data_IF_986809590204
#
_entry.id   IF_986809590204
#
_cell.length_a   1.000
_cell.length_b   1.000
_cell.length_c   1.000
_cell.angle_alpha   90.00
_cell.angle_beta   90.00
_cell.angle_gamma   90.00
#
_symmetry.space_group_name_H-M   'P 1'
#
loop_
_entity.id
_entity.type
_entity.pdbx_description
1 polymer ?
#
# COMPACT_ATOMS: atom_id res chain seq x y z
N UNK A 1 -22.22 2.35 -26.59
CA UNK A 1 -21.78 1.74 -25.10
C UNK A 1 -22.67 2.41 -24.15
N UNK A 2 -22.83 1.16 -23.13
CA UNK A 2 -23.25 1.73 -22.20
C UNK A 2 -22.13 1.87 -20.95
N UNK A 3 -22.24 3.45 -20.53
CA UNK A 3 -21.73 3.31 -19.48
C UNK A 3 -21.93 3.00 -17.77
N UNK A 4 -21.56 2.28 -17.42
CA UNK A 4 -21.68 1.57 -15.95
C UNK A 4 -21.63 2.94 -14.83
N UNK A 5 -23.02 3.23 -14.34
CA UNK A 5 -23.37 4.40 -13.43
C UNK A 5 -22.30 4.16 -12.42
N UNK A 6 -22.54 5.25 -11.20
CA UNK A 6 -21.70 5.45 -10.71
C UNK A 6 -22.42 4.21 -8.95
N UNK A 7 -23.81 4.56 -9.34
CA UNK A 7 -24.08 2.78 -8.10
C UNK A 7 -23.79 1.83 -8.51
N UNK A 8 -23.49 1.28 -9.41
CA UNK A 8 -22.92 -0.10 -9.73
C UNK A 8 -21.49 -0.13 -9.80
N UNK A 9 -20.55 1.12 -9.86
CA UNK A 9 -19.53 1.08 -9.73
C UNK A 9 -19.00 1.36 -8.41
N UNK A 10 -19.95 1.74 -7.28
CA UNK A 10 -20.24 1.73 -5.67
C UNK A 10 -20.59 0.42 -5.23
N UNK A 11 -20.96 -0.84 -6.14
CA UNK A 11 -21.51 -1.66 -5.61
C UNK A 11 -20.58 -2.62 -5.90
N UNK A 12 -20.10 -2.45 -6.81
CA UNK A 12 -18.67 -3.69 -7.18
C UNK A 12 -18.01 -3.26 -6.33
N UNK A 13 -17.29 -2.16 -5.60
CA UNK A 13 -15.91 -1.41 -4.57
C UNK A 13 -16.67 -2.52 -3.50
N UNK A 14 -18.13 -2.65 -2.93
CA UNK A 14 -18.27 -2.97 -1.92
C UNK A 14 -18.54 -4.36 -1.70
N UNK A 15 -18.75 -5.07 -2.47
CA UNK A 15 -19.29 -6.96 -2.55
C UNK A 15 -18.25 -6.96 -3.41
N UNK A 16 -16.95 -6.76 -4.47
CA UNK A 16 -16.16 -7.66 -4.94
C UNK A 16 -15.21 -8.17 -4.33
N UNK A 17 -14.67 -9.22 -4.05
CA UNK A 17 -13.88 -9.94 -3.01
C UNK A 17 -12.65 -8.98 -2.87
N UNK A 18 -11.98 -9.04 -4.16
CA UNK A 18 -10.40 -8.37 -4.28
C UNK A 18 -10.63 -6.65 -3.84
N UNK A 19 -11.85 -5.97 -4.65
CA UNK A 19 -11.81 -4.25 -4.49
C UNK A 19 -12.03 -4.27 -2.89
N UNK A 20 -13.16 -4.98 -2.42
CA UNK A 20 -13.10 -5.15 -1.10
C UNK A 20 -12.06 -5.13 -0.02
N UNK A 21 -11.02 -6.00 -0.28
CA UNK A 21 -10.19 -6.49 0.55
C UNK A 21 -9.12 -5.68 0.24
N UNK A 22 -8.80 -4.49 -0.76
CA UNK A 22 -7.76 -3.51 -1.21
C UNK A 22 -8.71 -2.19 -0.01
N UNK A 23 -9.63 -1.98 -0.31
CA UNK A 23 -10.17 -0.61 0.25
C UNK A 23 -10.07 -1.32 2.07
N UNK A 24 -10.72 -2.40 2.80
CA UNK A 24 -10.38 -2.32 3.51
C UNK A 24 -8.94 -2.18 4.43
N UNK A 25 -8.56 -2.78 3.48
CA UNK A 25 -6.60 -2.38 4.06
C UNK A 25 -6.55 -1.31 3.86
N UNK A 26 -6.91 -0.43 3.18
CA UNK A 26 -6.39 1.12 2.86
C UNK A 26 -6.92 1.32 3.71
N UNK A 27 -8.00 1.61 4.51
CA UNK A 27 -8.57 1.92 6.09
C UNK A 27 -7.87 2.23 7.01
N UNK A 28 -6.75 0.74 6.88
CA UNK A 28 -6.51 1.18 8.46
C UNK A 28 -5.59 2.22 8.20
N UNK A 29 -4.86 2.27 10.23
CA UNK A 29 -3.98 3.22 10.54
C UNK A 29 -2.73 2.50 9.25
N UNK A 30 -2.37 4.26 8.62
CA UNK A 30 -0.65 3.99 8.07
C UNK A 30 -0.61 3.39 7.06
N UNK A 31 -1.67 2.18 6.21
CA UNK A 31 -1.55 1.39 5.34
C UNK A 31 -1.27 2.18 3.99
N UNK A 32 -2.07 3.80 3.84
CA UNK A 32 -1.89 4.92 2.43
C UNK A 32 -0.14 5.01 2.65
N UNK A 33 0.03 5.76 3.65
CA UNK A 33 1.78 6.18 3.83
C UNK A 33 2.91 4.74 3.59
N UNK A 34 1.84 3.70 3.99
CA UNK A 34 3.40 2.60 3.57
C UNK A 34 3.39 2.72 2.11
N UNK A 35 2.30 2.74 1.74
CA UNK A 35 2.35 2.10 0.06
C UNK A 35 2.82 3.24 -0.90
N UNK A 36 2.91 4.47 -0.11
CA UNK A 36 3.13 5.48 -0.82
C UNK A 36 4.92 5.75 -0.61
N UNK A 37 5.28 5.38 0.49
CA UNK A 37 7.05 5.19 0.79
C UNK A 37 7.31 4.16 0.29
N UNK A 38 6.72 3.04 0.06
CA UNK A 38 7.22 2.43 -1.07
C UNK A 38 7.16 2.30 -2.09
N UNK A 39 6.20 2.92 -2.61
CA UNK A 39 6.59 3.13 -4.03
C UNK A 39 7.71 4.43 -4.43
N UNK A 40 7.92 5.27 -3.53
CA UNK A 40 9.02 6.42 -3.66
C UNK A 40 10.21 5.94 -3.10
N UNK A 41 10.44 5.36 -2.76
CA UNK A 41 11.71 4.27 -2.28
C UNK A 41 11.82 3.12 -3.42
N UNK A 42 11.00 3.18 -4.58
CA UNK A 42 11.53 1.86 -5.22
C UNK A 42 11.15 1.05 -5.04
N UNK A 43 11.08 0.42 -3.45
CA UNK A 43 10.44 -0.68 -2.68
C UNK A 43 11.71 -0.84 -2.29
N UNK A 44 12.95 -0.58 -1.64
CA UNK A 44 14.01 -0.82 -1.30
C UNK A 44 14.17 -1.13 -0.08
N UNK A 45 13.56 -1.50 0.74
CA UNK A 45 13.67 -0.85 2.59
C UNK A 45 14.25 -2.48 2.91
N UNK A 46 15.38 -1.92 4.06
CA UNK A 46 16.46 -2.91 4.63
C UNK A 46 15.83 -3.43 5.68
N UNK A 47 14.81 -2.81 6.76
CA UNK A 47 14.07 -2.84 8.11
C UNK A 47 13.09 -2.12 8.32
N UNK A 48 12.58 -2.34 9.16
CA UNK A 48 11.35 -1.47 9.69
C UNK A 48 11.87 -0.26 10.40
N UNK A 49 12.84 -0.30 11.38
CA UNK A 49 13.92 0.50 11.87
C UNK A 49 13.98 1.75 11.55
N UNK A 50 14.37 1.20 9.74
CA UNK A 50 15.62 1.85 8.85
C UNK A 50 14.64 2.59 8.37
N UNK A 51 13.56 2.22 7.97
CA UNK A 51 12.54 2.72 6.83
C UNK A 51 11.61 4.36 8.10
N UNK A 52 11.56 3.86 9.05
CA UNK A 52 10.42 4.53 9.72
C UNK A 52 11.82 5.38 10.29
N UNK A 53 12.91 5.72 10.51
CA UNK A 53 14.08 7.03 11.11
C UNK A 53 14.04 7.86 9.41
N UNK A 54 13.91 6.90 8.45
CA UNK A 54 14.45 7.76 7.21
C UNK A 54 13.71 8.59 7.08
N UNK A 55 12.06 8.10 7.19
CA UNK A 55 10.97 8.86 6.50
C UNK A 55 10.54 9.23 7.72
N UNK A 56 10.95 9.50 8.57
CA UNK A 56 10.28 10.22 10.08
C UNK A 56 8.89 10.17 9.79
N UNK A 57 8.81 8.69 10.41
CA UNK A 57 7.29 8.37 10.59
C UNK A 57 7.47 7.83 11.84
N UNK A 58 6.20 8.38 12.31
CA UNK A 58 5.72 7.99 14.43
C UNK A 58 5.09 6.97 13.96
N UNK A 59 4.96 6.08 13.71
CA UNK A 59 4.22 4.50 14.26
C UNK A 59 5.32 3.61 14.50
N UNK A 60 4.31 2.38 15.64
CA UNK A 60 5.12 1.07 16.04
C UNK A 60 5.25 -0.02 15.04
N UNK A 61 6.73 -0.37 15.66
CA UNK A 61 7.06 -1.92 14.62
C UNK A 61 6.07 -2.79 14.59
N UNK A 62 5.18 -3.02 15.35
CA UNK A 62 4.40 -3.71 15.51
C UNK A 62 3.13 -3.43 13.92
N UNK A 63 2.59 -2.19 14.13
CA UNK A 63 1.96 -1.39 13.07
C UNK A 63 2.50 -1.53 11.67
N UNK A 64 3.74 -1.01 12.03
CA UNK A 64 4.30 -1.38 10.09
C UNK A 64 4.56 -2.37 9.83
N UNK A 65 4.44 -3.35 10.50
CA UNK A 65 4.85 -4.95 10.48
C UNK A 65 3.53 -5.67 10.00
N UNK A 66 2.79 -5.22 10.61
CA UNK A 66 1.34 -5.66 10.28
C UNK A 66 0.57 -4.89 8.55
N UNK A 67 1.37 -3.59 8.62
CA UNK A 67 0.47 -3.12 7.25
C UNK A 67 1.45 -3.71 5.99
N UNK A 68 2.65 -4.06 6.23
CA UNK A 68 3.38 -4.72 5.36
C UNK A 68 2.77 -5.91 5.16
N UNK A 69 3.16 -6.79 5.68
CA UNK A 69 2.49 -8.22 5.73
C UNK A 69 0.72 -8.12 5.18
N UNK A 70 0.23 -7.22 5.17
CA UNK A 70 -1.16 -6.99 4.63
C UNK A 70 -1.37 -7.00 3.09
N UNK A 71 -0.08 -6.00 2.67
CA UNK A 71 -0.18 -5.16 1.82
C UNK A 71 1.01 -6.45 0.96
N UNK A 72 1.33 -7.44 1.55
CA UNK A 72 2.46 -8.41 0.26
C UNK A 72 1.04 -9.41 0.39
N UNK A 73 0.05 -9.51 1.37
CA UNK A 73 -1.08 -10.42 0.90
C UNK A 73 -1.75 -10.37 -0.24
N UNK A 74 -1.95 -8.61 -0.36
CA UNK A 74 -2.42 -8.69 -1.05
C UNK A 74 -2.22 -8.44 -2.56
N UNK A 75 -1.13 -9.01 -2.78
CA UNK A 75 0.05 -8.81 -3.88
C UNK A 75 0.59 -7.66 -4.42
N UNK A 76 0.67 -6.51 -3.41
CA UNK A 76 1.04 -4.81 -3.78
C UNK A 76 2.76 -5.18 -3.45
N UNK A 77 3.08 -5.71 -2.75
CA UNK A 77 4.45 -6.00 -2.44
C UNK A 77 4.73 -7.28 -2.31
N UNK A 78 6.10 -7.77 -2.59
CA UNK A 78 6.82 -8.68 -1.99
C UNK A 78 7.95 -8.57 -1.13
N UNK A 79 8.48 -9.50 0.00
CA UNK A 79 9.55 -9.37 0.68
C UNK A 79 10.73 -10.52 0.27
N UNK A 80 11.84 -10.11 0.20
CA UNK A 80 13.16 -11.02 0.52
C UNK A 80 13.95 -10.67 1.47
N UNK A 81 14.43 -11.77 1.83
CA UNK A 81 15.12 -12.15 3.31
C UNK A 81 16.27 -11.93 2.88
N UNK A 82 17.16 -10.85 3.44
CA UNK A 82 19.00 -10.96 3.03
C UNK A 82 19.56 -11.77 4.48
N UNK A 83 19.14 -11.73 5.20
CA UNK A 83 19.83 -12.59 6.52
C UNK A 83 18.20 -12.70 7.50
N UNK A 84 18.44 -13.42 8.85
CA UNK A 84 17.87 -14.25 9.38
C UNK A 84 17.03 -12.68 10.31
N UNK A 85 17.58 -11.65 10.02
CA UNK A 85 17.10 -10.58 10.85
C UNK A 85 17.07 -9.66 9.94
N UNK A 86 17.07 -9.36 8.58
CA UNK A 86 16.69 -8.16 7.71
C UNK A 86 16.26 -8.61 6.59
N UNK A 87 15.16 -7.74 6.20
CA UNK A 87 13.74 -8.17 5.35
C UNK A 87 13.79 -6.76 4.36
N UNK A 88 13.82 -7.32 3.02
CA UNK A 88 13.67 -6.25 1.90
C UNK A 88 12.35 -6.49 1.55
N UNK A 89 11.74 -4.82 1.70
CA UNK A 89 10.07 -4.94 0.80
C UNK A 89 10.52 -4.68 -0.65
N UNK A 90 10.18 -4.86 -1.42
CA UNK A 90 9.40 -4.77 -3.16
C UNK A 90 8.61 -4.46 -3.48
N UNK A 91 8.18 -3.33 -4.12
CA UNK A 91 7.00 -2.95 -4.73
C UNK A 91 6.71 -4.08 -6.05
N UNK A 92 5.30 -4.24 -6.12
CA UNK A 92 5.11 -5.23 -7.71
C UNK A 92 4.65 -3.97 -8.53
N UNK A 93 4.47 -4.59 -9.64
CA UNK A 93 3.47 -4.03 -10.73
C UNK A 93 2.16 -3.82 -10.04
N UNK A 94 1.64 -4.60 -9.63
CA UNK A 94 0.27 -4.04 -9.41
C UNK A 94 0.44 -2.95 -7.85
N UNK A 95 1.46 -2.92 -6.92
CA UNK A 95 1.21 -1.87 -6.29
C UNK A 95 1.87 -0.65 -6.72
N UNK A 96 3.19 -1.22 -7.45
CA UNK A 96 3.36 0.61 -7.64
C UNK A 96 2.06 1.41 -8.53
N UNK A 97 0.51 0.24 -9.73
CA UNK A 97 0.04 0.90 -10.02
C UNK A 97 -1.30 1.36 -9.00
N UNK A 98 -1.17 0.77 -7.97
CA UNK A 98 -2.28 1.30 -6.64
C UNK A 98 -1.48 2.81 -6.23
N UNK A 99 -0.22 2.53 -5.88
CA UNK A 99 0.75 3.48 -5.36
C UNK A 99 0.30 5.21 -6.18
N UNK A 100 0.44 4.88 -7.75
CA UNK A 100 0.30 6.22 -8.64
C UNK A 100 -0.93 6.16 -8.63
N UNK A 101 -2.02 5.54 -8.47
CA UNK A 101 -3.46 5.70 -8.07
C UNK A 101 -3.60 6.73 -6.83
N UNK A 102 -3.17 6.27 -6.08
CA UNK A 102 -3.49 6.76 -4.85
C UNK A 102 -2.55 8.72 -4.71
N UNK A 103 -1.69 8.68 -5.50
CA UNK A 103 -1.11 10.02 -5.61
C UNK A 103 -1.76 10.56 -6.29
N UNK A 104 -2.46 10.22 -7.78
CA UNK A 104 -3.16 11.54 -8.41
C UNK A 104 -4.16 11.35 -7.52
N UNK A 105 -4.46 10.91 -7.09
CA UNK A 105 -6.36 10.77 -6.07
C UNK A 105 -5.90 12.58 -5.21
N UNK A 106 -4.77 12.37 -4.51
CA UNK A 106 -4.36 13.73 -3.50
C UNK A 106 -3.50 14.53 -4.61
N UNK A 107 -2.74 14.52 -5.73
CA UNK A 107 -2.83 15.56 -6.68
C UNK A 107 -3.58 16.31 -7.01
N UNK A 108 -4.72 15.66 -7.39
CA UNK A 108 -6.15 16.62 -7.33
C UNK A 108 -7.37 17.31 -6.84
N UNK A 109 -6.63 16.45 -5.39
CA UNK A 109 -6.88 17.62 -4.55
C UNK A 109 -6.18 18.82 -4.06
N UNK A 110 -5.05 18.91 -4.21
CA UNK A 110 -4.63 20.37 -4.10
C UNK A 110 -4.58 21.56 -5.28
N UNK A 111 -5.39 20.64 -6.47
CA UNK A 111 -5.69 22.03 -7.47
C UNK A 111 -6.97 22.82 -7.26
#
# INVERSE_FOLDING_TARGET
MKKIGEEEKVKRILTDSKLSAIKTMLEKDHAIDCLLLLHVNRGKWKNAKDFMRENKLTLSDGTFRSRMIEIEELGLAKSERIDPLKKYYLRTEFGEKVAKLLLGFFDELET
#
